data_IF_182531824370
#
_entry.id   IF_182531824370
#
_cell.length_a   1.000
_cell.length_b   1.000
_cell.length_c   1.000
_cell.angle_alpha   90.00
_cell.angle_beta   90.00
_cell.angle_gamma   90.00
#
_symmetry.space_group_name_H-M   'P 1'
#
loop_
_entity.id
_entity.type
_entity.pdbx_description
1 polymer ?
#
# COMPACT_ATOMS: atom_id res chain seq x y z
N UNK A 1 -25.57 21.81 -22.17
CA UNK A 1 -24.54 21.65 -22.23
C UNK A 1 -23.88 20.40 -21.53
N UNK A 2 -23.44 19.49 -21.78
CA UNK A 2 -22.41 18.63 -20.66
C UNK A 2 -20.81 18.79 -20.00
N UNK A 3 -20.59 18.93 -19.52
CA UNK A 3 -19.04 19.93 -19.39
C UNK A 3 -18.46 18.04 -19.41
N UNK A 4 -17.38 18.42 -19.84
CA UNK A 4 -16.61 16.79 -20.08
C UNK A 4 -15.24 17.10 -19.63
N UNK A 5 -14.98 16.49 -18.75
CA UNK A 5 -13.49 16.63 -18.06
C UNK A 5 -12.71 15.21 -17.60
N UNK A 6 -11.41 15.54 -17.45
CA UNK A 6 -10.87 14.68 -16.83
C UNK A 6 -10.32 14.45 -15.06
N UNK A 7 -10.72 13.34 -14.74
CA UNK A 7 -10.20 13.24 -13.13
C UNK A 7 -8.78 13.83 -13.14
N UNK A 8 -7.90 14.22 -12.22
CA UNK A 8 -6.93 14.24 -11.72
C UNK A 8 -6.44 13.19 -11.38
N UNK A 9 -7.15 12.30 -10.31
CA UNK A 9 -6.46 11.27 -9.88
C UNK A 9 -6.57 9.50 -10.90
N UNK A 10 -7.54 9.80 -11.79
CA UNK A 10 -7.53 8.64 -13.02
C UNK A 10 -7.94 9.18 -14.62
N UNK A 11 -6.96 8.88 -15.41
CA UNK A 11 -7.62 9.57 -16.55
C UNK A 11 -8.56 9.33 -16.89
N UNK A 12 -9.75 9.08 -16.49
CA UNK A 12 -11.02 8.44 -16.62
C UNK A 12 -11.21 9.79 -17.46
N UNK A 13 -12.69 9.76 -18.44
CA UNK A 13 -12.79 11.26 -18.55
C UNK A 13 -14.60 11.04 -18.08
N UNK A 14 -14.88 12.30 -17.55
CA UNK A 14 -16.26 12.22 -16.53
C UNK A 14 -17.22 12.86 -17.43
N UNK A 15 -18.83 12.67 -17.57
CA UNK A 15 -19.36 13.86 -17.83
C UNK A 15 -20.57 14.27 -16.73
N UNK A 16 -20.62 15.29 -16.35
CA UNK A 16 -21.71 16.02 -15.88
C UNK A 16 -22.39 16.88 -15.96
N UNK A 17 -23.93 17.64 -15.60
CA UNK A 17 -24.47 18.47 -16.20
C UNK A 17 -23.25 20.06 -15.79
N UNK A 18 -23.92 21.01 -16.34
CA UNK A 18 -23.66 22.01 -16.28
C UNK A 18 -23.70 23.08 -14.89
N UNK A 19 -25.51 22.90 -14.34
CA UNK A 19 -25.50 22.61 -12.88
C UNK A 19 -24.99 22.47 -11.71
N UNK A 20 -23.55 21.82 -12.02
CA UNK A 20 -22.80 21.20 -11.30
C UNK A 20 -21.69 21.56 -11.09
N UNK A 21 -20.86 22.73 -12.26
CA UNK A 21 -20.19 23.74 -12.11
C UNK A 21 -19.39 24.22 -10.66
N UNK A 22 -18.43 24.06 -10.31
CA UNK A 22 -17.70 24.54 -9.24
C UNK A 22 -17.72 23.37 -8.32
N UNK A 23 -19.04 22.45 -7.77
CA UNK A 23 -19.28 21.66 -6.72
C UNK A 23 -18.43 20.41 -6.98
N UNK A 24 -18.14 19.86 -5.71
CA UNK A 24 -17.22 18.69 -5.06
C UNK A 24 -18.10 18.19 -5.77
N UNK A 25 -17.29 16.90 -6.82
CA UNK A 25 -17.86 15.66 -7.33
C UNK A 25 -16.83 14.36 -7.26
N UNK A 26 -17.37 13.29 -6.64
CA UNK A 26 -16.71 12.11 -6.16
C UNK A 26 -16.97 11.19 -7.66
N UNK A 27 -15.88 10.76 -8.02
CA UNK A 27 -15.07 10.11 -9.34
C UNK A 27 -15.93 8.75 -9.10
N UNK A 28 -16.86 8.39 -10.15
CA UNK A 28 -17.15 6.85 -10.40
C UNK A 28 -16.22 5.70 -10.17
N UNK A 29 -15.06 5.82 -10.50
CA UNK A 29 -13.89 4.99 -10.89
C UNK A 29 -12.74 4.80 -9.60
N UNK A 30 -12.56 6.09 -9.72
CA UNK A 30 -11.60 6.18 -8.34
C UNK A 30 -12.08 6.54 -7.06
N UNK A 31 -13.17 7.17 -6.89
CA UNK A 31 -13.43 7.63 -5.81
C UNK A 31 -12.62 8.85 -5.08
N UNK A 32 -12.00 9.99 -6.37
CA UNK A 32 -11.25 11.06 -5.24
C UNK A 32 -12.78 12.10 -5.56
N UNK A 33 -12.27 12.81 -4.77
CA UNK A 33 -12.99 14.29 -4.65
C UNK A 33 -12.61 15.43 -5.56
N UNK A 34 -13.04 15.83 -6.45
CA UNK A 34 -12.68 17.21 -7.16
C UNK A 34 -13.37 18.07 -7.75
N UNK A 35 -13.13 19.44 -7.67
CA UNK A 35 -14.26 20.70 -8.20
C UNK A 35 -13.80 20.40 -9.63
N UNK A 36 -15.36 20.54 -9.93
CA UNK A 36 -16.02 21.10 -11.91
C UNK A 36 -15.11 21.53 -12.23
N UNK A 37 -14.42 22.09 -13.17
CA UNK A 37 -14.22 23.21 -13.51
C UNK A 37 -14.97 24.11 -14.26
N UNK A 38 -15.47 25.32 -13.76
CA UNK A 38 -16.48 26.41 -14.80
C UNK A 38 -15.99 27.03 -15.62
N UNK A 39 -16.18 26.48 -17.08
CA UNK A 39 -15.76 27.27 -18.22
C UNK A 39 -15.72 28.93 -18.44
N UNK A 40 -16.51 29.44 -17.46
CA UNK A 40 -16.28 31.33 -17.70
C UNK A 40 -15.09 31.83 -16.18
N UNK A 41 -14.61 30.98 -15.88
CA UNK A 41 -13.65 31.48 -14.24
C UNK A 41 -12.25 31.71 -15.07
N UNK A 42 -11.62 32.79 -15.60
CA UNK A 42 -10.47 32.88 -16.06
C UNK A 42 -10.43 33.00 -14.55
N UNK A 43 -8.93 33.37 -14.63
CA UNK A 43 -7.75 33.17 -12.95
C UNK A 43 -7.82 34.30 -12.70
N UNK A 44 -8.61 34.46 -11.68
CA UNK A 44 -8.43 35.85 -10.82
C UNK A 44 -7.34 35.74 -10.32
N UNK A 45 -6.36 36.78 -10.35
CA UNK A 45 -5.06 36.82 -9.30
C UNK A 45 -5.67 37.31 -8.36
N UNK A 46 -4.83 36.50 -7.02
CA UNK A 46 -5.05 36.76 -5.61
C UNK A 46 -4.08 38.58 -5.21
N UNK A 47 -4.86 39.24 -5.34
CA UNK A 47 -4.27 40.50 -4.29
C UNK A 47 -2.80 40.40 -3.88
N UNK A 48 -1.90 40.49 -3.97
CA UNK A 48 -0.48 40.69 -2.88
C UNK A 48 -0.20 41.17 -1.86
N UNK A 49 -0.05 40.29 -0.77
CA UNK A 49 0.16 40.29 -0.04
C UNK A 49 1.71 41.01 0.32
N UNK A 50 1.70 42.05 1.28
CA UNK A 50 3.28 42.60 1.33
C UNK A 50 4.12 41.19 1.86
N UNK A 51 5.46 42.26 2.04
CA UNK A 51 6.73 40.65 2.85
C UNK A 51 6.94 40.78 4.03
N UNK A 52 6.32 40.01 4.65
CA UNK A 52 6.69 39.57 5.98
C UNK A 52 8.35 39.59 5.87
N UNK A 53 9.36 40.19 6.87
CA UNK A 53 10.32 39.89 7.58
C UNK A 53 11.39 38.74 7.70
N UNK A 54 12.49 38.62 7.39
CA UNK A 54 13.03 37.50 7.81
C UNK A 54 13.46 37.29 9.34
N UNK A 55 13.04 35.91 9.58
CA UNK A 55 13.93 36.13 10.86
C UNK A 55 14.37 33.80 11.19
N UNK A 56 15.21 33.80 11.10
CA UNK A 56 15.91 33.22 11.95
C UNK A 56 15.88 31.24 12.09
N UNK A 57 16.88 31.06 11.20
CA UNK A 57 17.23 29.57 11.32
C UNK A 57 17.82 29.18 12.91
N UNK A 58 17.02 27.97 13.16
CA UNK A 58 17.54 27.20 14.61
C UNK A 58 18.07 25.87 14.13
N UNK A 59 19.52 25.96 14.08
CA UNK A 59 20.31 24.55 14.18
C UNK A 59 19.46 23.27 14.62
N UNK A 60 19.86 22.10 14.50
CA UNK A 60 18.96 20.28 14.63
C UNK A 60 19.31 20.10 16.20
N UNK A 61 18.45 20.02 16.75
CA UNK A 61 18.53 19.06 18.16
C UNK A 61 16.86 18.55 18.78
N UNK A 62 16.99 17.62 19.11
CA UNK A 62 15.50 16.70 19.45
C UNK A 62 14.33 17.11 19.20
N UNK A 63 13.78 15.57 19.43
CA UNK A 63 12.58 15.22 20.00
C UNK A 63 11.64 15.49 18.67
N UNK A 64 11.31 14.56 17.69
CA UNK A 64 9.78 14.45 16.84
C UNK A 64 8.38 13.78 17.74
N UNK A 65 7.53 15.02 17.66
CA UNK A 65 6.48 14.24 18.16
C UNK A 65 5.65 13.19 17.93
N UNK A 66 5.02 12.38 19.02
CA UNK A 66 4.60 11.33 18.74
C UNK A 66 3.12 11.82 18.01
N UNK A 67 2.81 11.24 17.21
CA UNK A 67 1.81 11.04 16.56
C UNK A 67 0.80 10.51 17.31
N UNK A 68 -1.05 10.89 16.90
CA UNK A 68 -1.86 10.70 18.33
C UNK A 68 -2.18 9.41 17.15
N UNK A 69 -2.01 8.23 18.07
CA UNK A 69 -2.25 6.97 17.45
C UNK A 69 -4.14 7.19 16.83
N UNK A 70 -4.62 6.97 15.86
CA UNK A 70 -6.44 7.05 15.35
C UNK A 70 -7.07 5.58 16.22
N UNK A 71 -7.73 6.43 16.83
CA UNK A 71 -8.55 5.49 17.96
C UNK A 71 -9.88 4.71 16.55
N UNK A 72 -9.57 3.57 16.45
CA UNK A 72 -10.92 2.49 15.72
C UNK A 72 -12.21 2.86 16.38
N UNK A 73 -13.16 3.25 15.44
CA UNK A 73 -14.50 3.45 15.92
C UNK A 73 -14.88 2.06 16.92
N UNK A 74 -15.51 2.18 18.08
CA UNK A 74 -15.68 0.75 18.26
C UNK A 74 -16.87 0.43 18.16
N UNK A 75 -17.15 -1.04 17.95
CA UNK A 75 -18.39 -1.70 17.21
C UNK A 75 -19.54 -0.70 18.26
N UNK A 76 -21.02 -0.37 17.90
CA UNK A 76 -21.84 -0.08 18.73
C UNK A 76 -22.35 -1.29 19.52
N UNK A 77 -22.29 -1.72 20.65
CA UNK A 77 -23.01 -2.55 21.46
C UNK A 77 -24.32 -2.64 21.02
N UNK A 78 -24.88 -3.82 21.03
CA UNK A 78 -26.49 -4.13 20.57
C UNK A 78 -26.90 -3.39 22.09
N UNK A 79 -28.58 -2.63 21.66
CA UNK A 79 -29.02 -2.21 22.49
C UNK A 79 -29.71 -3.23 23.58
N UNK A 80 -29.17 -2.46 25.13
CA UNK A 80 -29.87 -3.24 25.88
C UNK A 80 -31.04 -2.24 26.22
N UNK A 81 -32.53 -3.54 26.08
CA UNK A 81 -33.94 -2.71 26.63
C UNK A 81 -34.05 -2.31 28.06
N UNK A 82 -34.24 -0.33 27.76
CA UNK A 82 -34.36 0.01 29.03
C UNK A 82 -35.40 -0.40 29.81
N UNK A 83 -34.68 -0.25 31.10
CA UNK A 83 -36.22 -0.94 32.18
C UNK A 83 -37.42 0.70 31.78
N UNK A 84 -38.45 0.23 32.10
CA UNK A 84 -39.47 1.01 32.19
C UNK A 84 -39.47 2.17 33.08
N UNK A 85 -39.33 3.47 32.62
CA UNK A 85 -39.85 4.90 33.70
C UNK A 85 -40.52 4.65 34.60
N UNK A 86 -39.96 4.50 36.19
CA UNK A 86 -40.25 4.42 37.07
C UNK A 86 -40.61 6.19 37.81
N UNK A 87 -41.99 5.60 37.99
CA UNK A 87 -43.15 6.87 37.92
C UNK A 87 -42.44 8.15 38.76
N UNK A 88 -43.08 9.19 38.28
CA UNK A 88 -42.98 10.57 38.57
C UNK A 88 -43.34 10.91 39.35
N UNK A 89 -42.26 11.37 41.14
CA UNK A 89 -42.94 12.04 42.03
C UNK A 89 -43.32 13.26 42.41
N UNK A 90 -44.21 13.48 41.44
CA UNK A 90 -45.14 14.61 41.63
C UNK A 90 -46.39 14.23 40.58
N UNK A 91 -47.25 13.67 41.69
CA UNK A 91 -48.50 12.94 40.99
C UNK A 91 -49.29 13.78 40.27
N UNK A 92 -48.82 14.22 39.11
CA UNK A 92 -50.03 14.40 38.34
C UNK A 92 -50.53 13.27 36.89
N UNK A 93 -51.37 12.16 37.98
CA UNK A 93 -51.82 11.04 37.01
C UNK A 93 -53.02 11.71 36.50
N UNK A 94 -53.73 13.02 35.24
CA UNK A 94 -54.54 12.95 35.06
C UNK A 94 -54.22 13.41 34.07
N UNK A 95 -54.62 13.04 32.17
CA UNK A 95 -54.96 13.50 31.45
C UNK A 95 -54.64 12.49 30.45
N UNK A 96 -55.48 11.30 30.01
CA UNK A 96 -55.36 10.49 29.09
C UNK A 96 -55.62 11.23 27.29
N UNK A 97 -54.45 11.54 27.05
CA UNK A 97 -54.37 12.43 25.82
C UNK A 97 -55.55 11.75 24.66
N UNK A 98 -56.32 12.52 24.75
CA UNK A 98 -57.38 11.26 23.32
C UNK A 98 -56.95 11.36 22.09
N UNK A 99 -56.06 12.00 21.60
CA UNK A 99 -55.31 12.04 20.50
C UNK A 99 -53.67 10.80 20.38
N UNK A 100 -53.49 10.64 21.31
CA UNK A 100 -52.70 9.41 21.35
C UNK A 100 -53.24 7.82 20.91
N UNK A 101 -54.08 8.05 19.56
CA UNK A 101 -54.50 6.67 18.81
C UNK A 101 -53.53 6.59 18.18
N UNK A 102 -53.08 5.39 18.12
CA UNK A 102 -52.19 4.38 17.41
C UNK A 102 -51.72 4.02 15.74
N UNK A 103 -52.11 5.59 15.38
CA UNK A 103 -51.24 5.78 13.82
C UNK A 103 -49.90 5.54 13.81
N UNK A 104 -49.70 4.14 13.10
CA UNK A 104 -48.75 3.80 12.57
C UNK A 104 -47.88 5.18 11.91
N UNK A 105 -47.27 5.39 12.45
CA UNK A 105 -46.11 6.81 12.04
C UNK A 105 -45.98 6.42 10.30
N UNK A 106 -46.04 7.24 9.77
CA UNK A 106 -46.18 6.56 8.30
C UNK A 106 -44.52 7.20 7.73
N UNK A 107 -43.73 7.37 8.56
CA UNK A 107 -42.04 7.86 7.97
C UNK A 107 -41.70 6.58 9.01
N UNK A 108 -42.07 5.59 10.33
CA UNK A 108 -40.90 4.68 10.28
C UNK A 108 -40.49 4.10 9.45
N UNK A 109 -39.16 3.88 9.43
CA UNK A 109 -38.28 2.93 8.50
C UNK A 109 -38.99 1.59 9.14
N UNK A 110 -39.07 0.60 7.82
CA UNK A 110 -40.04 -0.92 8.39
C UNK A 110 -38.37 -1.44 9.20
N UNK A 111 -38.93 -1.78 10.63
CA UNK A 111 -37.73 -3.18 10.99
C UNK A 111 -37.50 -4.17 10.13
N UNK A 112 -36.21 -4.01 10.06
CA UNK A 112 -35.67 -4.98 9.28
C UNK A 112 -35.82 -6.47 9.11
N UNK A 113 -36.52 -6.79 9.98
CA UNK A 113 -37.54 -8.13 10.34
C UNK A 113 -38.52 -7.89 8.87
N UNK A 114 -39.19 -6.71 8.40
CA UNK A 114 -40.45 -6.79 7.70
C UNK A 114 -40.08 -6.27 6.27
N UNK A 115 -39.00 -6.25 6.14
CA UNK A 115 -38.36 -5.82 4.92
C UNK A 115 -38.14 -7.20 4.04
N UNK A 116 -39.02 -6.94 3.08
CA UNK A 116 -39.06 -8.05 2.03
C UNK A 116 -37.91 -8.24 0.85
N UNK A 117 -37.20 -9.37 0.33
CA UNK A 117 -36.50 -9.31 0.11
C UNK A 117 -36.52 -7.99 -1.37
N UNK A 118 -35.37 -7.10 -1.21
CA UNK A 118 -35.39 -6.34 -2.44
C UNK A 118 -34.68 -6.89 -3.51
N UNK A 119 -35.31 -6.75 -4.78
CA UNK A 119 -34.75 -7.84 -6.05
C UNK A 119 -33.11 -6.45 -6.20
N UNK A 120 -32.68 -5.61 -5.66
CA UNK A 120 -31.74 -5.11 -5.69
C UNK A 120 -30.85 -5.34 -4.68
N UNK A 121 -30.99 -6.62 -3.87
CA UNK A 121 -29.45 -6.94 -2.79
C UNK A 121 -28.82 -7.36 -3.98
N UNK A 122 -27.81 -6.38 -3.90
CA UNK A 122 -26.23 -7.22 -4.74
C UNK A 122 -25.99 -8.40 -3.98
N UNK A 123 -26.00 -9.65 -4.67
CA UNK A 123 -25.64 -11.07 -4.69
C UNK A 123 -24.64 -10.32 -3.43
N UNK A 124 -24.55 -11.27 -2.45
CA UNK A 124 -23.86 -11.23 -1.27
C UNK A 124 -22.31 -11.78 -2.06
N UNK A 125 -21.19 -10.89 -1.81
CA UNK A 125 -20.16 -10.92 -2.46
C UNK A 125 -19.74 -12.57 -2.30
N UNK A 126 -19.77 -13.70 -3.10
CA UNK A 126 -20.05 -15.07 -2.77
C UNK A 126 -18.51 -15.22 -2.06
N UNK A 127 -18.31 -15.36 -0.80
CA UNK A 127 -17.38 -15.78 -0.24
C UNK A 127 -17.26 -17.17 -0.12
N UNK A 128 -16.44 -17.10 -1.47
CA UNK A 128 -16.25 -18.73 -2.13
C UNK A 128 -15.27 -18.93 -1.72
N UNK A 129 -15.63 -20.09 -0.42
CA UNK A 129 -14.65 -20.75 0.21
C UNK A 129 -13.07 -19.96 0.98
N UNK A 130 -13.71 -19.07 1.57
CA UNK A 130 -12.79 -18.23 2.65
C UNK A 130 -11.26 -18.89 2.61
N UNK A 131 -10.48 -18.60 1.69
CA UNK A 131 -8.71 -19.59 1.66
C UNK A 131 -8.70 -19.47 3.46
N UNK A 132 -8.25 -20.74 3.55
CA UNK A 132 -8.00 -20.93 4.87
C UNK A 132 -6.64 -19.80 5.58
N UNK A 133 -6.34 -19.17 6.89
CA UNK A 133 -4.76 -18.52 7.18
C UNK A 133 -4.02 -19.41 6.63
N UNK A 134 -3.92 -20.56 6.63
CA UNK A 134 -2.80 -21.46 6.82
C UNK A 134 -2.34 -21.67 5.11
N UNK A 135 -3.41 -21.52 4.26
CA UNK A 135 -3.11 -21.63 2.70
C UNK A 135 -2.66 -20.28 2.58
N UNK A 136 -3.23 -19.21 2.59
CA UNK A 136 -2.27 -18.14 2.88
C UNK A 136 -1.09 -17.79 3.14
N UNK A 137 -0.94 -18.18 4.23
CA UNK A 137 0.77 -18.50 4.55
C UNK A 137 1.88 -18.76 3.56
N UNK A 138 1.17 -20.36 3.11
CA UNK A 138 2.17 -21.45 2.33
C UNK A 138 1.71 -20.76 1.38
N UNK A 139 1.09 -20.17 0.07
CA UNK A 139 0.99 -19.89 -0.80
C UNK A 139 2.37 -18.48 -0.94
N UNK A 140 1.97 -17.57 0.02
CA UNK A 140 3.21 -16.76 -0.06
C UNK A 140 4.47 -16.94 0.46
N UNK A 141 5.08 -17.84 1.25
CA UNK A 141 5.87 -18.40 1.66
C UNK A 141 6.83 -18.57 0.60
N UNK A 142 6.41 -19.56 -0.21
CA UNK A 142 6.62 -20.76 -1.55
C UNK A 142 7.66 -19.50 -2.24
N UNK A 143 6.50 -18.73 -3.01
CA UNK A 143 7.62 -17.90 -3.73
C UNK A 143 9.06 -17.20 -3.49
N UNK A 144 8.47 -16.57 -1.79
CA UNK A 144 9.39 -15.85 -1.24
C UNK A 144 10.40 -16.44 -1.01
N UNK A 145 10.48 -17.76 -0.95
CA UNK A 145 11.73 -18.74 -0.19
C UNK A 145 12.35 -18.84 -1.29
N UNK A 146 11.92 -19.30 -2.98
CA UNK A 146 12.72 -19.05 -3.42
C UNK A 146 13.37 -18.14 -3.91
N UNK A 147 12.90 -16.90 -4.11
CA UNK A 147 13.42 -15.93 -4.40
C UNK A 147 14.62 -15.46 -3.12
N UNK A 148 14.25 -16.00 -2.50
CA UNK A 148 15.51 -16.01 -1.20
C UNK A 148 16.80 -16.95 -1.54
N UNK A 149 16.33 -18.25 -1.85
CA UNK A 149 17.28 -18.63 -2.02
C UNK A 149 18.30 -18.40 -3.68
N UNK A 150 17.98 -18.20 -4.65
CA UNK A 150 18.11 -17.70 -5.86
C UNK A 150 19.07 -16.01 -5.11
N UNK A 151 18.60 -15.25 -4.24
CA UNK A 151 19.50 -14.07 -3.40
C UNK A 151 21.03 -14.81 -2.80
N UNK A 152 20.96 -15.69 -2.32
CA UNK A 152 21.75 -16.52 -1.68
C UNK A 152 22.42 -17.03 -2.16
N UNK A 153 22.36 -17.67 -3.32
CA UNK A 153 23.49 -17.86 -4.62
C UNK A 153 23.85 -16.35 -5.05
N UNK A 154 23.39 -15.84 -5.32
CA UNK A 154 23.76 -14.12 -6.36
C UNK A 154 24.93 -13.85 -5.32
N UNK A 155 24.37 -13.71 -3.98
CA UNK A 155 25.22 -13.00 -2.50
C UNK A 155 26.96 -14.11 -2.78
N UNK A 156 26.63 -15.08 -2.87
CA UNK A 156 27.75 -16.37 -3.16
C UNK A 156 28.43 -15.92 -4.06
N UNK A 157 27.66 -16.06 -5.24
CA UNK A 157 28.78 -15.48 -6.36
C UNK A 157 29.39 -14.20 -6.40
N UNK A 158 28.73 -12.81 -5.76
CA UNK A 158 29.23 -11.96 -5.66
C UNK A 158 30.74 -12.12 -4.20
N UNK A 159 30.29 -12.76 -3.47
CA UNK A 159 31.50 -12.74 -2.84
C UNK A 159 32.79 -13.38 -3.13
N UNK A 160 32.28 -14.94 -4.21
CA UNK A 160 33.24 -15.30 -4.45
C UNK A 160 34.31 -14.26 -5.55
N UNK A 161 33.22 -13.37 -6.70
CA UNK A 161 34.22 -12.61 -7.62
C UNK A 161 34.95 -11.64 -6.71
N UNK A 162 34.60 -11.00 -5.53
CA UNK A 162 35.03 -9.96 -4.86
C UNK A 162 36.56 -11.15 -4.48
N UNK A 163 36.52 -11.87 -3.60
CA UNK A 163 37.70 -13.43 -3.13
C UNK A 163 38.22 -12.98 -4.03
N UNK A 164 37.88 -13.63 -5.63
CA UNK A 164 38.76 -13.81 -6.98
C UNK A 164 39.55 -12.37 -7.01
N UNK A 165 38.73 -11.32 -7.38
CA UNK A 165 39.68 -10.18 -7.28
C UNK A 165 40.37 -9.64 -6.70
N UNK A 166 39.98 -10.16 -5.49
CA UNK A 166 41.53 -9.28 -3.83
C UNK A 166 42.77 -10.73 -4.18
N UNK A 167 42.10 -11.98 -4.72
CA UNK A 167 43.47 -12.95 -4.62
C UNK A 167 44.14 -12.66 -6.01
N UNK A 168 43.98 -12.16 -7.14
CA UNK A 168 44.17 -11.77 -8.53
C UNK A 168 45.03 -10.56 -8.23
N UNK A 169 44.99 -9.68 -7.24
CA UNK A 169 45.31 -8.49 -7.38
C UNK A 169 46.86 -8.98 -6.36
N UNK A 170 46.63 -9.73 -5.52
CA UNK A 170 47.68 -10.06 -4.55
C UNK A 170 48.53 -10.97 -5.13
N UNK A 171 48.57 -11.72 -5.87
CA UNK A 171 48.97 -12.95 -7.03
C UNK A 171 48.99 -12.43 -8.30
N UNK A 172 49.52 -11.22 -8.80
CA UNK A 172 49.13 -11.22 -10.21
C UNK A 172 49.89 -11.84 -11.40
N UNK A 173 49.09 -11.65 -11.85
CA UNK A 173 49.98 -13.70 -13.36
C UNK A 173 51.21 -12.60 -13.65
N UNK A 174 52.24 -12.97 -13.70
CA UNK A 174 53.79 -12.90 -14.15
C UNK A 174 53.52 -12.77 -15.39
N UNK A 175 52.54 -13.29 -16.70
CA UNK A 175 52.91 -13.36 -17.71
C UNK A 175 51.80 -13.02 -18.88
N UNK A 176 50.51 -12.10 -18.41
CA UNK A 176 49.72 -12.03 -19.36
C UNK A 176 49.43 -10.30 -19.32
N UNK A 177 50.11 -10.23 -21.23
CA UNK A 177 50.35 -8.85 -21.85
C UNK A 177 48.62 -8.84 -22.26
N UNK A 178 48.32 -7.86 -22.87
CA UNK A 178 47.02 -6.86 -23.39
C UNK A 178 45.69 -6.84 -22.30
N UNK A 179 45.90 -6.22 -21.62
CA UNK A 179 44.40 -5.47 -20.97
C UNK A 179 45.36 -3.77 -20.95
N UNK A 180 44.69 -3.03 -21.42
CA UNK A 180 45.22 -1.76 -21.60
C UNK A 180 45.19 -0.90 -20.42
N UNK A 181 43.75 -1.37 -19.31
CA UNK A 181 43.81 -0.61 -18.00
C UNK A 181 43.82 -2.01 -17.05
N UNK A 182 44.46 -2.56 -16.28
CA UNK A 182 43.97 -3.73 -15.58
C UNK A 182 43.63 -3.30 -14.34
N UNK A 183 43.88 -2.47 -13.50
CA UNK A 183 43.67 -1.85 -12.50
C UNK A 183 42.81 -1.44 -12.38
N UNK A 184 41.91 -0.94 -13.39
CA UNK A 184 40.31 -0.34 -13.83
C UNK A 184 39.22 -1.54 -13.80
N UNK A 185 39.92 -2.45 -14.41
CA UNK A 185 38.82 -3.72 -14.22
C UNK A 185 39.05 -4.59 -13.02
N UNK A 186 39.93 -4.18 -11.99
CA UNK A 186 39.69 -5.09 -10.64
C UNK A 186 39.06 -3.78 -10.07
N UNK A 187 38.95 -2.71 -10.11
CA UNK A 187 38.64 -1.68 -9.15
C UNK A 187 37.29 -1.28 -9.67
N UNK A 188 36.53 -1.87 -10.86
CA UNK A 188 35.36 -1.98 -11.38
C UNK A 188 34.93 -3.09 -10.72
N UNK A 189 35.38 -4.64 -10.60
CA UNK A 189 35.04 -5.29 -10.59
C UNK A 189 34.58 -5.57 -9.12
N UNK A 190 35.69 -4.78 -7.96
CA UNK A 190 35.25 -4.83 -6.66
C UNK A 190 34.34 -3.88 -6.09
N UNK A 191 34.14 -2.88 -6.87
CA UNK A 191 32.89 -1.75 -6.61
C UNK A 191 31.57 -2.65 -7.04
N UNK A 192 31.22 -3.53 -8.08
CA UNK A 192 30.20 -3.87 -8.94
C UNK A 192 29.95 -4.81 -7.89
N UNK A 193 30.54 -5.66 -7.56
CA UNK A 193 30.61 -7.01 -6.51
C UNK A 193 30.38 -6.21 -4.93
N UNK A 194 30.96 -5.49 -4.27
CA UNK A 194 30.57 -4.85 -3.11
C UNK A 194 28.58 -4.43 -3.36
N UNK A 195 28.34 -3.39 -4.46
CA UNK A 195 27.24 -2.73 -4.72
C UNK A 195 26.37 -4.30 -4.72
N UNK A 196 27.02 -5.19 -5.25
CA UNK A 196 25.73 -6.51 -5.16
C UNK A 196 25.60 -7.03 -4.56
N UNK A 197 26.51 -7.41 -3.37
CA UNK A 197 26.72 -7.81 -2.44
C UNK A 197 25.58 -6.83 -1.66
N UNK A 198 25.87 -5.57 -1.39
CA UNK A 198 24.76 -4.67 -0.32
C UNK A 198 23.35 -4.76 -1.02
N UNK A 199 23.25 -5.02 -2.07
CA UNK A 199 21.62 -4.92 -2.64
C UNK A 199 21.57 -6.20 -2.31
N UNK A 200 21.92 -7.27 -2.56
CA UNK A 200 21.53 -8.68 -2.24
C UNK A 200 20.82 -8.96 -0.57
N UNK A 201 22.13 -8.53 0.46
CA UNK A 201 21.97 -8.40 1.92
C UNK A 201 20.23 -7.85 2.21
N UNK A 202 20.18 -6.52 1.82
CA UNK A 202 19.05 -5.30 1.91
C UNK A 202 17.52 -6.69 1.16
N UNK A 203 18.00 -6.94 -0.27
CA UNK A 203 16.68 -8.01 -0.75
C UNK A 203 16.71 -9.01 0.31
N UNK A 204 17.32 -9.96 0.65
CA UNK A 204 17.34 -11.21 2.04
C UNK A 204 16.49 -10.15 2.61
N UNK A 205 17.34 -9.45 3.43
CA UNK A 205 16.37 -8.84 5.10
C UNK A 205 15.21 -8.39 4.47
N UNK A 206 14.86 -7.81 3.29
CA UNK A 206 13.14 -7.38 2.90
C UNK A 206 12.44 -8.99 2.93
N UNK A 207 12.96 -9.97 2.21
CA UNK A 207 12.80 -11.19 1.89
C UNK A 207 12.10 -12.06 3.23
N UNK A 208 13.64 -11.73 4.63
CA UNK A 208 13.60 -12.67 5.23
C UNK A 208 12.25 -11.78 6.49
N UNK A 209 12.06 -10.28 6.32
CA UNK A 209 10.73 -9.83 6.87
C UNK A 209 9.43 -10.00 5.97
N UNK A 210 9.54 -10.63 4.98
CA UNK A 210 8.53 -11.01 3.96
C UNK A 210 7.56 -12.28 4.80
N UNK A 211 8.96 -13.19 4.92
CA UNK A 211 8.21 -14.17 5.65
C UNK A 211 7.90 -14.59 7.53
N UNK A 212 8.91 -13.65 7.75
CA UNK A 212 8.46 -13.04 9.56
C UNK A 212 7.07 -12.39 10.05
N UNK A 213 6.33 -12.09 8.34
CA UNK A 213 5.44 -11.14 8.31
C UNK A 213 5.51 -9.73 9.33
N UNK A 214 6.68 -9.25 9.51
CA UNK A 214 6.82 -8.04 10.21
C UNK A 214 6.59 -6.96 9.83
N UNK A 215 7.02 -6.43 8.35
CA UNK A 215 6.34 -5.23 7.81
C UNK A 215 5.59 -5.49 6.92
N UNK A 216 4.73 -5.29 6.11
CA UNK A 216 4.23 -4.87 4.38
C UNK A 216 5.21 -4.15 3.66
N UNK A 217 5.64 -3.21 4.15
CA UNK A 217 6.74 -2.20 2.94
C UNK A 217 7.83 -2.85 2.61
N UNK A 218 8.92 -3.44 4.06
CA UNK A 218 9.85 -4.30 3.95
C UNK A 218 9.84 -5.68 2.86
N UNK A 219 8.06 -6.26 2.81
CA UNK A 219 8.09 -7.27 2.02
C UNK A 219 8.11 -6.62 0.46
N UNK A 220 7.75 -5.72 0.14
CA UNK A 220 7.32 -5.16 -1.40
C UNK A 220 9.01 -4.70 -1.68
N UNK A 221 9.91 -4.31 -0.68
CA UNK A 221 11.08 -3.95 -0.91
C UNK A 221 11.72 -4.88 -1.49
N UNK A 222 11.50 -6.22 -0.74
CA UNK A 222 12.60 -7.31 -0.69
C UNK A 222 12.02 -8.44 -2.07
N UNK A 223 11.09 -8.20 -2.08
CA UNK A 223 10.30 -8.85 -3.74
C UNK A 223 10.55 -8.04 -4.80
N UNK A 224 10.87 -6.75 -4.92
CA UNK A 224 11.53 -5.51 -6.04
C UNK A 224 12.56 -6.11 -5.78
N UNK A 225 13.27 -5.86 -5.28
CA UNK A 225 15.10 -5.87 -5.27
C UNK A 225 15.08 -7.48 -5.62
N UNK A 226 14.72 -8.49 -5.20
CA UNK A 226 14.91 -9.85 -5.50
C UNK A 226 14.40 -10.38 -6.90
N UNK A 227 13.57 -9.34 -7.89
CA UNK A 227 13.30 -9.01 -9.42
C UNK A 227 14.38 -9.04 -10.00
N UNK A 228 15.04 -7.78 -9.19
CA UNK A 228 16.36 -7.36 -10.03
C UNK A 228 17.69 -8.08 -9.62
N UNK A 229 18.20 -8.49 -10.85
CA UNK A 229 19.45 -9.17 -11.08
C UNK A 229 20.50 -7.86 -10.84
N UNK A 230 21.07 -7.51 -9.48
CA UNK A 230 21.69 -6.70 -9.37
C UNK A 230 23.13 -7.02 -9.53
N UNK A 231 23.51 -7.56 -10.14
CA UNK A 231 25.01 -7.98 -10.72
C UNK A 231 24.95 -7.77 -11.66
N UNK A 232 25.98 -6.55 -12.48
CA UNK A 232 26.48 -5.90 -12.97
C UNK A 232 26.87 -7.60 -14.21
N UNK A 233 27.49 -8.17 -13.70
CA UNK A 233 28.11 -9.14 -13.99
C UNK A 233 27.77 -10.22 -14.79
N UNK A 234 27.21 -9.59 -16.38
CA UNK A 234 27.22 -10.30 -17.42
C UNK A 234 27.37 -11.95 -17.42
N UNK A 235 27.18 -12.63 -16.38
CA UNK A 235 27.66 -13.93 -16.26
C UNK A 235 26.33 -14.64 -16.57
N UNK A 236 26.64 -15.95 -17.56
CA UNK A 236 25.57 -16.91 -18.00
C UNK A 236 24.82 -16.92 -16.85
N UNK A 237 25.11 -17.58 -15.93
CA UNK A 237 24.48 -18.26 -14.64
C UNK A 237 23.78 -16.93 -13.98
N UNK A 238 24.09 -15.63 -14.27
CA UNK A 238 23.08 -14.96 -13.36
C UNK A 238 21.83 -14.61 -14.32
N UNK A 239 22.29 -14.20 -15.49
CA UNK A 239 21.43 -14.24 -16.84
C UNK A 239 20.10 -15.24 -16.58
N UNK A 240 20.27 -16.95 -16.54
CA UNK A 240 19.64 -17.80 -16.13
C UNK A 240 18.85 -17.66 -15.05
N UNK A 241 19.45 -17.29 -13.83
CA UNK A 241 18.40 -17.04 -12.19
C UNK A 241 18.14 -15.72 -12.56
N UNK A 242 17.83 -14.71 -13.69
CA UNK A 242 17.33 -13.70 -13.56
C UNK A 242 15.90 -13.98 -14.41
N UNK A 243 15.90 -14.94 -15.19
CA UNK A 243 15.19 -15.89 -16.07
C UNK A 243 13.59 -16.17 -15.25
N UNK A 244 14.45 -17.00 -14.03
CA UNK A 244 13.77 -17.78 -13.33
C UNK A 244 12.78 -16.64 -12.66
N UNK A 245 14.09 -15.71 -11.66
CA UNK A 245 13.26 -14.64 -10.88
C UNK A 245 12.32 -13.96 -10.99
N UNK A 246 12.27 -13.15 -12.48
CA UNK A 246 11.23 -12.62 -12.66
C UNK A 246 10.13 -13.23 -12.62
N UNK A 247 9.39 -14.51 -13.41
CA UNK A 247 8.00 -15.24 -13.25
C UNK A 247 7.86 -15.49 -11.72
N UNK A 248 8.52 -15.97 -11.09
CA UNK A 248 8.71 -15.61 -9.41
C UNK A 248 8.35 -14.80 -8.52
N UNK A 249 8.70 -13.85 -8.80
CA UNK A 249 8.69 -12.35 -8.42
C UNK A 249 7.48 -11.90 -8.89
N UNK A 250 6.71 -12.17 -10.06
CA UNK A 250 5.70 -11.27 -10.45
C UNK A 250 4.87 -12.72 -9.63
N UNK A 251 4.59 -13.47 -9.33
CA UNK A 251 3.88 -14.63 -8.88
C UNK A 251 3.43 -13.99 -7.28
N UNK A 252 4.38 -13.85 -6.42
CA UNK A 252 5.03 -13.23 -5.18
C UNK A 252 4.40 -12.08 -5.12
N UNK A 253 4.34 -11.03 -6.01
CA UNK A 253 3.54 -9.65 -6.06
C UNK A 253 2.42 -10.15 -5.96
N UNK A 254 1.67 -11.34 -7.11
CA UNK A 254 -0.09 -11.04 -7.10
C UNK A 254 -0.01 -11.83 -5.59
N UNK A 255 0.36 -12.85 -4.97
CA UNK A 255 0.13 -13.12 -3.57
C UNK A 255 0.17 -12.17 -2.43
N UNK A 256 1.29 -10.76 -2.60
CA UNK A 256 1.49 -9.91 -1.77
C UNK A 256 -0.02 -9.18 -2.05
N UNK A 257 -0.82 -9.11 -3.61
CA UNK A 257 -1.82 -8.33 -3.33
C UNK A 257 -2.84 -8.64 -3.08
N UNK A 258 -3.40 -9.98 -2.56
CA UNK A 258 -4.07 -10.62 -1.86
C UNK A 258 -4.61 -10.30 -0.60
N UNK A 259 -6.18 -9.13 -0.38
CA UNK A 259 -6.75 -8.87 1.00
C UNK A 259 -6.23 -9.73 2.07
N UNK A 260 -6.19 -11.15 2.31
CA UNK A 260 -6.07 -12.17 2.82
C UNK A 260 -4.74 -12.16 3.59
N UNK A 261 -3.82 -12.29 2.30
CA UNK A 261 -2.12 -12.32 2.81
C UNK A 261 -1.93 -10.52 3.59
N UNK A 262 -2.30 -9.85 2.87
CA UNK A 262 -2.06 -8.46 3.44
C UNK A 262 -2.58 -8.25 5.11
N UNK A 263 -3.73 -9.27 5.63
CA UNK A 263 -4.14 -9.21 6.66
C UNK A 263 -3.21 -10.34 7.83
N UNK A 264 -2.38 -10.54 7.24
CA UNK A 264 -1.57 -11.14 8.01
C UNK A 264 -0.40 -10.77 8.69
N UNK A 265 0.28 -9.23 7.98
CA UNK A 265 1.12 -8.74 8.35
C UNK A 265 0.71 -7.73 9.82
N UNK A 266 1.88 -7.65 10.61
CA UNK A 266 1.59 -6.86 11.90
C UNK A 266 2.68 -5.77 11.78
#
# INVERSE_FOLDING_TARGET
MPIEFLCTACPKKLRVPDDSAGKKVRCPSCGHLQVIPSPGGGPSMPPAAPPKPPAQTPAPGAAKPIAPKPIAPKPPAKPQPLPPPQGDPFGLSDDSNPFADDAPNPFASPSPAASAPSPYVAPPRRSGNGMSPETAKVLLTIPTAILLAIQAINLLGCVLIIAGAIFLAMNPPRGGQNVDNPEFLWMAMSIGGGIGCLLSLVAMAGLANAILRKSYSFAWVGVILGMLPCSLALNCVTMLLAMVAFPVGIWAIVMLCMPEVKAQFR
#
